data_IF_689791579144
#
_entry.id   IF_689791579144
#
_cell.length_a   1.000
_cell.length_b   1.000
_cell.length_c   1.000
_cell.angle_alpha   90.00
_cell.angle_beta   90.00
_cell.angle_gamma   90.00
#
_symmetry.space_group_name_H-M   'P 1'
#
loop_
_entity.id
_entity.type
_entity.pdbx_description
1 polymer ?
#
# COMPACT_ATOMS: atom_id res chain seq x y z
N UNK A 1 -38.88 -10.92 13.55
CA UNK A 1 -37.32 -10.15 13.52
C UNK A 1 -37.52 -8.62 14.05
N UNK A 2 -37.92 -8.27 14.27
CA UNK A 2 -37.87 -6.71 15.31
C UNK A 2 -37.09 -6.89 16.56
N UNK A 3 -35.90 -6.44 16.86
CA UNK A 3 -35.28 -6.77 18.04
C UNK A 3 -33.88 -7.77 17.89
N UNK A 4 -33.61 -8.43 16.69
CA UNK A 4 -33.01 -9.25 16.79
C UNK A 4 -31.48 -8.88 16.61
N UNK A 5 -30.99 -7.92 15.89
CA UNK A 5 -29.79 -7.17 16.28
C UNK A 5 -29.56 -6.48 17.14
N UNK A 6 -30.59 -6.18 18.47
CA UNK A 6 -30.33 -5.38 19.30
C UNK A 6 -29.92 -6.22 20.52
N UNK A 7 -28.68 -5.84 20.78
CA UNK A 7 -27.44 -7.02 21.99
C UNK A 7 -28.39 -7.11 23.06
N UNK A 8 -28.94 -5.91 23.35
CA UNK A 8 -29.80 -6.34 24.92
C UNK A 8 -31.15 -7.09 24.72
N UNK A 9 -32.03 -6.89 23.66
CA UNK A 9 -33.14 -7.60 23.35
C UNK A 9 -32.29 -9.13 23.24
N UNK A 10 -31.85 -9.28 22.20
CA UNK A 10 -31.23 -10.76 21.87
C UNK A 10 -30.65 -11.42 23.33
N UNK A 11 -29.83 -11.10 23.73
CA UNK A 11 -29.40 -11.74 25.08
C UNK A 11 -30.25 -12.28 26.59
N UNK A 12 -31.60 -10.96 26.79
CA UNK A 12 -32.11 -11.14 27.15
C UNK A 12 -33.36 -12.81 27.02
N UNK A 13 -33.81 -12.50 25.71
CA UNK A 13 -34.32 -13.61 25.15
C UNK A 13 -34.31 -14.72 24.82
N UNK A 14 -32.62 -14.76 24.78
CA UNK A 14 -32.32 -16.34 24.50
C UNK A 14 -31.10 -16.95 25.34
N UNK A 15 -30.48 -15.66 26.23
CA UNK A 15 -29.81 -16.11 27.44
C UNK A 15 -28.07 -16.99 26.53
N UNK A 16 -28.31 -16.48 25.73
CA UNK A 16 -27.20 -16.96 25.18
C UNK A 16 -25.12 -16.11 25.42
N UNK A 17 -24.83 -16.82 25.77
CA UNK A 17 -23.62 -16.43 26.58
C UNK A 17 -21.96 -16.81 24.92
N UNK A 18 -20.95 -15.87 25.17
CA UNK A 18 -20.25 -16.66 24.17
C UNK A 18 -19.07 -17.65 24.63
N UNK A 19 -19.21 -18.74 23.98
CA UNK A 19 -18.68 -19.87 23.94
C UNK A 19 -17.16 -19.74 23.89
N UNK A 20 -16.74 -18.58 23.69
CA UNK A 20 -15.07 -18.73 23.16
C UNK A 20 -14.77 -19.06 22.14
N UNK A 21 -15.61 -19.76 21.13
CA UNK A 21 -15.27 -21.14 20.24
C UNK A 21 -14.42 -20.17 19.02
N UNK A 22 -13.27 -21.03 18.44
CA UNK A 22 -12.17 -20.37 17.71
C UNK A 22 -12.41 -21.27 16.16
N UNK A 23 -13.48 -21.36 15.54
CA UNK A 23 -13.80 -22.57 14.43
C UNK A 23 -12.70 -22.60 13.52
N UNK A 24 -12.46 -21.09 13.02
CA UNK A 24 -11.39 -20.94 12.07
C UNK A 24 -10.03 -21.71 12.20
N UNK A 25 -9.49 -22.10 13.72
CA UNK A 25 -8.63 -22.93 13.92
C UNK A 25 -8.51 -24.18 14.47
N UNK A 26 -9.36 -24.66 14.00
CA UNK A 26 -9.90 -26.23 14.29
C UNK A 26 -10.31 -26.88 15.49
N UNK A 27 -10.45 -27.97 15.61
CA UNK A 27 -11.48 -28.25 16.63
C UNK A 27 -10.93 -28.20 18.26
N UNK A 28 -11.25 -27.85 19.42
CA UNK A 28 -11.12 -27.57 20.41
C UNK A 28 -10.05 -26.40 20.47
N UNK A 29 -10.11 -25.05 19.35
CA UNK A 29 -9.81 -24.42 19.80
C UNK A 29 -10.91 -23.09 20.53
N UNK A 30 -10.56 -22.87 21.75
CA UNK A 30 -11.51 -22.28 22.41
C UNK A 30 -10.91 -21.18 23.53
N UNK A 31 -11.50 -19.94 23.73
CA UNK A 31 -11.05 -18.84 24.60
C UNK A 31 -11.56 -19.10 26.30
N UNK A 32 -10.30 -19.65 26.95
CA UNK A 32 -11.01 -19.95 27.99
C UNK A 32 -11.46 -18.79 28.71
N UNK A 33 -13.14 -19.01 29.67
CA UNK A 33 -13.28 -18.13 30.11
C UNK A 33 -13.92 -16.90 29.53
N UNK A 34 -14.32 -16.93 27.76
CA UNK A 34 -15.00 -15.58 27.40
C UNK A 34 -16.02 -14.96 28.26
N UNK A 35 -16.31 -13.86 28.43
CA UNK A 35 -17.11 -12.75 28.95
C UNK A 35 -17.74 -12.34 27.96
N UNK A 36 -17.25 -12.23 26.91
CA UNK A 36 -17.75 -10.86 25.88
C UNK A 36 -19.49 -11.29 25.37
N UNK A 37 -19.91 -10.40 24.68
CA UNK A 37 -20.94 -10.70 24.37
C UNK A 37 -21.79 -11.04 22.99
N UNK A 38 -22.63 -11.43 22.40
CA UNK A 38 -22.50 -12.34 21.30
C UNK A 38 -23.72 -10.89 20.64
N UNK A 39 -22.94 -11.31 19.66
CA UNK A 39 -23.49 -9.94 18.31
C UNK A 39 -23.94 -10.75 16.79
N UNK A 40 -25.55 -10.57 16.78
CA UNK A 40 -26.12 -10.92 15.61
C UNK A 40 -25.76 -10.15 14.36
N UNK A 41 -25.12 -10.75 13.29
CA UNK A 41 -24.69 -10.19 12.30
C UNK A 41 -25.23 -11.21 11.15
N UNK A 42 -25.72 -10.60 9.93
CA UNK A 42 -26.31 -11.57 8.97
C UNK A 42 -25.05 -12.78 8.43
N UNK A 43 -25.03 -13.73 8.03
CA UNK A 43 -24.73 -14.64 7.51
C UNK A 43 -23.87 -13.95 6.16
N UNK A 44 -24.24 -13.19 5.73
CA UNK A 44 -24.07 -12.59 4.28
C UNK A 44 -23.08 -11.08 4.46
N UNK A 45 -23.33 -10.47 5.52
CA UNK A 45 -22.79 -9.08 5.81
C UNK A 45 -21.19 -9.52 5.81
N UNK A 46 -21.02 -8.13 4.71
CA UNK A 46 -19.44 -7.88 4.82
C UNK A 46 -18.50 -7.89 5.91
N UNK A 47 -19.23 -6.95 7.02
CA UNK A 47 -18.86 -7.09 8.23
C UNK A 47 -18.53 -8.48 8.80
N UNK A 48 -19.14 -9.70 8.93
CA UNK A 48 -18.64 -10.89 9.19
C UNK A 48 -16.69 -10.75 8.97
N UNK A 49 -15.98 -10.36 7.70
CA UNK A 49 -14.79 -10.55 8.00
C UNK A 49 -14.02 -9.51 7.39
N UNK A 50 -13.23 -9.39 7.94
CA UNK A 50 -12.08 -8.37 7.23
C UNK A 50 -10.61 -8.55 7.16
N UNK A 51 -9.95 -8.97 6.09
CA UNK A 51 -8.61 -9.69 5.88
C UNK A 51 -7.55 -8.62 6.32
N UNK A 52 -6.61 -8.85 6.78
CA UNK A 52 -5.42 -7.76 7.47
C UNK A 52 -4.19 -8.39 6.60
N UNK A 53 -4.01 -7.91 5.02
CA UNK A 53 -3.11 -8.01 4.22
C UNK A 53 -2.06 -7.30 4.30
N UNK A 54 -0.83 -8.30 4.85
CA UNK A 54 0.31 -6.54 4.18
C UNK A 54 1.13 -6.89 2.77
N UNK A 55 1.45 -6.03 2.37
CA UNK A 55 1.89 -6.41 0.72
C UNK A 55 3.26 -5.93 0.70
N UNK A 56 4.25 -6.13 -0.02
CA UNK A 56 5.13 -6.10 -0.11
C UNK A 56 5.91 -5.67 -2.11
N UNK A 57 5.96 -4.70 -2.11
CA UNK A 57 6.88 -4.86 -3.96
C UNK A 57 8.61 -5.14 -3.43
N UNK A 58 9.10 -6.40 -4.59
CA UNK A 58 10.15 -6.92 -4.83
C UNK A 58 10.77 -5.74 -5.47
N UNK A 59 12.02 -4.85 -4.74
CA UNK A 59 12.71 -4.08 -4.82
C UNK A 59 14.03 -4.46 -5.04
N UNK A 60 15.30 -4.22 -5.75
CA UNK A 60 17.16 -3.68 -5.54
C UNK A 60 17.12 -3.65 -4.18
N UNK A 61 18.00 -4.47 -3.33
CA UNK A 61 18.71 -5.21 -3.97
C UNK A 61 17.84 -6.86 -3.55
N UNK A 62 17.07 -6.60 -3.15
CA UNK A 62 16.37 -8.04 -2.48
C UNK A 62 15.48 -9.00 -3.86
N UNK A 63 15.37 -7.98 -5.01
CA UNK A 63 15.55 -8.41 -6.70
C UNK A 63 16.32 -9.40 -7.11
N UNK A 64 17.75 -8.68 -6.64
CA UNK A 64 19.02 -8.94 -7.76
C UNK A 64 19.01 -10.84 -8.02
N UNK A 65 19.90 -10.88 -8.68
CA UNK A 65 19.80 -12.92 -8.62
C UNK A 65 21.03 -13.08 -7.76
N UNK A 66 21.77 -12.01 -7.33
CA UNK A 66 23.06 -12.32 -6.39
C UNK A 66 22.08 -12.81 -5.15
N UNK A 67 20.91 -11.75 -4.54
CA UNK A 67 19.83 -12.07 -3.09
C UNK A 67 19.51 -13.36 -3.33
N UNK A 68 19.02 -13.65 -5.02
CA UNK A 68 18.26 -14.87 -4.66
C UNK A 68 19.06 -16.12 -4.91
N UNK A 69 20.31 -16.23 -5.26
CA UNK A 69 21.32 -17.19 -5.01
C UNK A 69 21.69 -17.30 -3.79
N UNK A 70 22.09 -16.54 -3.43
CA UNK A 70 22.28 -16.46 -1.28
C UNK A 70 21.37 -17.02 -0.55
N UNK A 71 19.95 -16.12 -1.48
CA UNK A 71 18.90 -17.19 -0.43
C UNK A 71 18.20 -18.41 -0.77
N UNK A 72 19.01 -19.09 -1.38
CA UNK A 72 18.60 -20.90 -1.65
C UNK A 72 19.38 -21.42 -0.40
N UNK A 73 18.51 -22.42 0.33
CA UNK A 73 19.26 -22.80 1.25
C UNK A 73 20.04 -23.80 0.86
N UNK A 74 19.84 -24.49 0.27
CA UNK A 74 21.06 -25.42 0.06
C UNK A 74 22.55 -24.62 -0.55
N UNK A 75 22.47 -23.21 -1.66
CA UNK A 75 23.46 -23.06 -1.46
C UNK A 75 24.21 -21.98 -0.25
N UNK A 76 23.05 -21.63 0.40
CA UNK A 76 24.01 -20.85 1.73
C UNK A 76 24.42 -22.27 2.54
N UNK A 77 24.02 -22.83 3.31
CA UNK A 77 24.34 -24.40 3.54
C UNK A 77 26.22 -24.45 3.12
N UNK A 78 26.17 -24.75 1.83
CA UNK A 78 27.20 -25.04 1.32
C UNK A 78 28.25 -23.91 1.40
N UNK A 79 27.91 -22.72 1.37
CA UNK A 79 29.37 -22.19 1.80
C UNK A 79 29.08 -21.67 3.09
N UNK A 80 28.07 -21.31 4.23
CA UNK A 80 28.32 -21.96 5.59
C UNK A 80 29.31 -23.07 6.06
N UNK A 81 28.78 -24.52 5.38
CA UNK A 81 30.21 -25.50 5.76
C UNK A 81 31.38 -25.28 5.75
N UNK A 82 31.87 -24.36 4.03
CA UNK A 82 33.01 -23.13 4.04
C UNK A 82 33.41 -22.51 5.12
N UNK A 83 32.70 -21.65 5.63
CA UNK A 83 33.38 -20.56 5.97
C UNK A 83 33.44 -21.40 7.60
N UNK A 84 32.62 -22.10 8.44
CA UNK A 84 32.97 -23.32 9.75
C UNK A 84 33.86 -23.86 9.83
N UNK A 85 35.03 -24.62 8.87
CA UNK A 85 35.56 -25.03 8.54
C UNK A 85 36.88 -24.40 8.15
N UNK A 86 36.91 -23.11 7.67
CA UNK A 86 38.34 -21.93 7.59
C UNK A 86 37.86 -20.71 8.15
N UNK A 87 38.25 -21.19 9.40
CA UNK A 87 38.67 -19.95 10.32
C UNK A 87 40.01 -19.44 10.74
N UNK A 88 40.10 -18.31 10.97
CA UNK A 88 41.61 -17.69 11.58
C UNK A 88 41.29 -16.90 12.57
N UNK A 89 41.68 -17.17 13.90
CA UNK A 89 41.67 -16.97 15.05
C UNK A 89 40.22 -16.48 15.50
N UNK A 90 39.39 -18.10 14.92
CA UNK A 90 38.56 -17.58 15.36
C UNK A 90 36.92 -17.27 14.83
N UNK A 91 37.29 -16.43 13.61
CA UNK A 91 36.73 -15.79 12.75
C UNK A 91 36.77 -16.36 11.43
N UNK A 92 35.64 -16.67 11.23
CA UNK A 92 35.64 -16.79 9.32
C UNK A 92 36.13 -16.32 8.61
N UNK A 93 36.95 -16.93 7.17
CA UNK A 93 37.59 -16.18 6.42
C UNK A 93 36.83 -15.80 4.90
N UNK A 94 36.59 -14.65 4.97
CA UNK A 94 35.70 -14.72 3.60
C UNK A 94 36.24 -13.50 2.40
N UNK A 95 36.68 -14.23 1.32
CA UNK A 95 37.91 -13.72 0.49
C UNK A 95 37.01 -13.72 -0.99
N UNK A 96 37.07 -12.66 -2.07
CA UNK A 96 37.27 -13.26 -3.05
C UNK A 96 37.89 -14.84 -3.88
N UNK A 97 38.90 -15.06 -3.65
CA UNK A 97 39.38 -16.17 -3.96
C UNK A 97 39.05 -17.48 -3.43
N UNK A 98 38.34 -17.06 -2.16
CA UNK A 98 37.83 -18.75 -1.67
C UNK A 98 36.34 -19.20 -2.73
N UNK A 99 35.82 -17.87 -2.75
CA UNK A 99 34.22 -18.41 -4.06
C UNK A 99 33.95 -17.96 -5.21
N UNK A 100 35.84 -17.92 -5.60
CA UNK A 100 36.11 -17.69 -7.04
C UNK A 100 35.07 -18.18 -7.93
N UNK A 101 35.25 -19.90 -7.39
CA UNK A 101 34.43 -20.55 -8.64
C UNK A 101 33.30 -20.86 -8.64
N UNK A 102 32.64 -20.37 -7.23
CA UNK A 102 30.92 -20.38 -7.62
C UNK A 102 30.33 -19.25 -7.65
N UNK A 103 31.38 -17.86 -7.82
CA UNK A 103 30.96 -16.96 -8.38
C UNK A 103 31.20 -17.48 -10.00
N UNK A 104 32.01 -17.36 -10.18
CA UNK A 104 32.42 -17.55 -11.70
C UNK A 104 30.97 -18.55 -12.28
N UNK A 105 30.43 -19.71 -11.69
CA UNK A 105 29.72 -20.67 -12.40
C UNK A 105 28.13 -19.70 -12.65
N UNK A 106 28.33 -18.65 -11.45
CA UNK A 106 26.96 -17.47 -11.63
C UNK A 106 27.00 -16.22 -12.32
N UNK A 107 28.02 -15.99 -13.00
CA UNK A 107 28.51 -14.96 -13.87
C UNK A 107 28.64 -13.67 -12.88
N UNK A 108 28.97 -13.53 -11.24
CA UNK A 108 29.03 -12.72 -10.69
C UNK A 108 30.71 -12.68 -10.26
N UNK A 109 30.85 -11.10 -10.39
CA UNK A 109 32.42 -11.01 -9.99
C UNK A 109 32.31 -11.19 -8.79
N UNK A 110 33.86 -12.16 -8.14
CA UNK A 110 34.30 -12.79 -6.84
C UNK A 110 33.79 -12.13 -5.85
N UNK A 111 34.57 -9.96 -5.62
CA UNK A 111 34.46 -9.52 -4.91
C UNK A 111 32.97 -9.21 -4.43
N UNK A 112 32.44 -9.03 -5.17
CA UNK A 112 30.71 -8.95 -5.22
C UNK A 112 30.56 -9.87 -4.46
N UNK A 113 30.72 -11.43 -5.08
CA UNK A 113 30.26 -12.14 -4.69
C UNK A 113 30.60 -12.49 -3.06
N UNK A 114 31.98 -12.06 -2.30
CA UNK A 114 32.42 -12.26 -1.04
C UNK A 114 31.83 -11.12 -0.26
N UNK A 115 31.47 -10.10 -0.93
CA UNK A 115 30.55 -8.81 -0.40
C UNK A 115 29.51 -9.41 0.33
N UNK A 116 28.47 -9.89 -0.54
CA UNK A 116 27.35 -9.86 -0.48
C UNK A 116 27.45 -11.39 0.51
N UNK A 117 28.06 -12.72 0.70
CA UNK A 117 28.25 -13.53 1.60
C UNK A 117 28.76 -12.80 2.99
N UNK A 118 29.67 -11.86 3.38
CA UNK A 118 30.21 -11.46 4.60
C UNK A 118 28.76 -10.46 4.88
N UNK A 119 28.33 -10.01 4.21
CA UNK A 119 26.84 -9.18 4.53
C UNK A 119 25.75 -9.82 5.11
N UNK A 120 25.84 -11.27 4.09
CA UNK A 120 24.58 -12.07 4.79
C UNK A 120 25.16 -12.68 6.00
N UNK A 121 26.41 -13.44 6.29
CA UNK A 121 26.90 -13.70 7.07
C UNK A 121 26.94 -13.28 8.57
N UNK A 122 27.40 -12.03 8.31
CA UNK A 122 27.65 -11.06 9.37
C UNK A 122 26.65 -10.37 9.87
N UNK A 123 25.47 -9.78 8.79
CA UNK A 123 24.24 -9.44 9.33
C UNK A 123 23.15 -9.19 8.54
N UNK A 124 23.01 -10.51 9.10
CA UNK A 124 21.65 -11.46 8.31
C UNK A 124 20.52 -11.17 8.69
N UNK A 125 20.41 -9.91 9.73
CA UNK A 125 18.73 -9.21 9.76
C UNK A 125 18.37 -8.10 8.56
N UNK A 126 19.91 -7.15 7.97
CA UNK A 126 20.05 -6.31 7.49
C UNK A 126 20.16 -7.27 5.85
N UNK A 127 20.67 -8.22 5.95
CA UNK A 127 20.50 -9.02 4.40
C UNK A 127 18.77 -9.67 4.02
N UNK A 128 18.13 -9.82 5.25
CA UNK A 128 16.96 -10.25 5.44
C UNK A 128 15.83 -9.66 5.09
N UNK A 129 16.12 -8.13 5.44
CA UNK A 129 14.80 -7.05 6.03
C UNK A 129 14.76 -7.18 7.30
N UNK A 130 14.86 -7.62 7.79
CA UNK A 130 13.98 -7.69 9.58
C UNK A 130 14.44 -6.86 10.41
N UNK A 131 15.71 -6.20 10.45
CA UNK A 131 15.23 -5.15 10.80
C UNK A 131 14.21 -4.39 11.14
N UNK A 132 13.98 -4.17 12.69
CA UNK A 132 12.79 -3.12 12.66
C UNK A 132 12.44 -1.96 12.15
N UNK A 133 12.22 -1.47 11.27
CA UNK A 133 11.90 -0.25 10.91
C UNK A 133 10.42 0.27 10.89
N UNK A 134 10.31 1.68 10.43
CA UNK A 134 9.19 2.23 10.42
C UNK A 134 8.33 1.87 9.11
N UNK A 135 7.13 2.06 8.99
CA UNK A 135 6.19 1.76 7.46
C UNK A 135 7.12 3.34 6.68
N UNK A 136 7.18 4.23 6.99
CA UNK A 136 7.60 5.23 6.80
C UNK A 136 8.93 5.01 5.99
N UNK A 137 10.10 4.06 6.74
CA UNK A 137 11.44 4.20 6.44
C UNK A 137 10.57 3.14 5.40
N UNK A 138 10.34 2.07 5.49
CA UNK A 138 10.08 0.94 4.35
C UNK A 138 9.57 1.54 2.97
N UNK A 139 8.36 2.42 2.85
CA UNK A 139 8.04 3.12 1.91
C UNK A 139 8.41 4.05 1.02
N UNK A 140 9.70 4.39 2.14
CA UNK A 140 11.28 5.93 1.45
C UNK A 140 12.28 5.15 0.61
N UNK A 141 12.09 3.39 1.02
CA UNK A 141 13.28 2.58 0.26
C UNK A 141 12.47 2.05 -0.69
N UNK A 142 11.32 1.68 -0.93
CA UNK A 142 10.70 1.39 -2.29
C UNK A 142 10.59 2.84 -2.89
N UNK A 143 10.21 3.96 -2.27
CA UNK A 143 10.49 5.21 -3.54
C UNK A 143 11.93 5.00 -4.00
N UNK A 144 12.81 5.21 -3.45
CA UNK A 144 14.25 5.10 -3.83
C UNK A 144 14.71 4.45 -4.39
N UNK A 145 13.83 3.19 -4.64
CA UNK A 145 14.19 2.24 -5.81
C UNK A 145 13.50 2.57 -7.35
N UNK A 146 11.76 3.14 -7.11
CA UNK A 146 11.67 3.89 -8.24
C UNK A 146 12.36 5.10 -8.84
N UNK A 147 12.81 6.07 -7.87
CA UNK A 147 13.46 7.07 -8.48
C UNK A 147 15.06 6.51 -7.96
N UNK A 148 15.65 5.30 -8.46
CA UNK A 148 16.63 4.86 -8.38
C UNK A 148 17.33 4.83 -9.99
N UNK A 149 18.66 4.25 -10.13
CA UNK A 149 19.12 4.13 -11.59
C UNK A 149 18.07 2.83 -12.03
N UNK A 150 17.86 2.72 -13.63
CA UNK A 150 17.07 1.42 -13.81
C UNK A 150 17.95 0.19 -13.73
N UNK A 151 17.37 -0.52 -13.36
CA UNK A 151 18.51 -2.13 -13.25
C UNK A 151 19.08 -1.98 -14.58
N UNK A 152 19.99 -3.12 -14.53
CA UNK A 152 20.91 -3.49 -15.54
C UNK A 152 19.88 -4.68 -16.62
N UNK A 153 19.80 -5.06 -17.70
CA UNK A 153 18.72 -5.78 -18.32
C UNK A 153 18.82 -6.81 -17.91
N UNK A 154 19.57 -8.41 -17.34
CA UNK A 154 20.40 -9.13 -16.99
C UNK A 154 19.26 -9.01 -15.44
N UNK A 155 18.72 -8.35 -14.56
CA UNK A 155 18.03 -8.01 -13.66
C UNK A 155 16.53 -7.50 -13.76
N UNK A 156 16.35 -7.42 -14.98
CA UNK A 156 14.83 -7.11 -14.90
C UNK A 156 13.58 -7.87 -15.34
N UNK A 157 13.83 -9.22 -14.60
CA UNK A 157 12.88 -10.00 -14.33
C UNK A 157 11.93 -9.86 -13.64
N UNK A 158 12.37 -9.30 -12.45
CA UNK A 158 11.28 -9.36 -11.73
C UNK A 158 10.83 -7.70 -11.18
N UNK A 159 11.67 -6.44 -11.55
CA UNK A 159 12.01 -5.26 -11.23
C UNK A 159 12.31 -4.59 -12.32
N UNK A 160 11.42 -3.81 -13.18
CA UNK A 160 12.29 -2.65 -13.89
C UNK A 160 11.36 -1.65 -14.56
N UNK A 161 11.79 -0.84 -14.23
CA UNK A 161 12.02 0.70 -14.55
C UNK A 161 11.89 1.26 -15.83
N UNK A 162 11.37 2.33 -15.92
CA UNK A 162 11.71 3.08 -17.29
C UNK A 162 11.32 4.82 -16.61
N UNK A 163 12.30 5.54 -16.39
CA UNK A 163 12.24 6.89 -15.65
C UNK A 163 11.94 7.43 -17.40
N UNK A 164 10.81 8.53 -17.25
CA UNK A 164 10.19 9.68 -18.07
C UNK A 164 10.85 11.08 -17.77
N UNK A 165 11.24 11.84 -18.49
CA UNK A 165 11.43 12.94 -18.66
C UNK A 165 10.49 13.98 -18.47
N UNK A 166 9.90 14.58 -17.45
CA UNK A 166 9.37 15.56 -16.66
C UNK A 166 8.77 16.83 -18.26
N UNK A 167 10.10 16.70 -18.50
CA UNK A 167 9.69 18.42 -19.66
C UNK A 167 9.26 17.40 -20.79
N UNK A 168 8.63 16.29 -20.93
CA UNK A 168 7.94 15.75 -22.01
C UNK A 168 6.92 15.60 -21.88
N UNK A 169 6.47 15.90 -20.70
CA UNK A 169 4.45 15.66 -21.10
C UNK A 169 4.34 17.45 -21.05
N UNK A 170 3.03 17.47 -21.17
CA UNK A 170 2.45 18.88 -21.05
C UNK A 170 2.10 19.69 -19.81
N UNK A 171 1.89 20.68 -19.57
CA UNK A 171 1.63 21.29 -18.49
C UNK A 171 0.78 20.45 -17.49
N UNK A 172 -0.14 20.06 -18.08
CA UNK A 172 -1.29 19.05 -17.03
C UNK A 172 -0.29 17.81 -16.35
N UNK A 173 0.70 17.20 -16.71
CA UNK A 173 1.07 16.61 -15.78
C UNK A 173 2.44 17.33 -15.20
N UNK A 174 3.27 18.35 -15.77
CA UNK A 174 4.68 18.36 -15.35
C UNK A 174 4.28 19.83 -14.09
N UNK A 175 3.52 20.28 -14.28
CA UNK A 175 3.22 21.22 -13.18
C UNK A 175 2.78 20.81 -12.22
N UNK A 176 1.93 19.48 -11.75
CA UNK A 176 1.58 18.93 -10.94
C UNK A 176 2.49 17.70 -10.50
N UNK A 177 3.32 17.20 -11.12
CA UNK A 177 4.01 15.89 -10.89
C UNK A 177 5.78 16.70 -11.12
N UNK A 178 6.28 15.75 -10.49
CA UNK A 178 7.95 16.08 -10.03
C UNK A 178 8.75 14.80 -10.97
N UNK A 179 8.30 13.86 -10.75
CA UNK A 179 8.70 12.46 -11.46
C UNK A 179 7.07 11.14 -11.76
N UNK A 180 7.75 11.57 -13.26
CA UNK A 180 6.96 9.63 -13.86
C UNK A 180 7.12 8.88 -14.02
N UNK A 181 7.53 7.50 -13.40
CA UNK A 181 8.34 6.08 -13.58
C UNK A 181 7.20 5.29 -14.00
N UNK A 182 7.66 4.98 -15.28
CA UNK A 182 7.18 3.66 -15.88
C UNK A 182 7.59 2.41 -14.79
N UNK A 183 6.58 1.53 -15.08
CA UNK A 183 7.27 0.21 -14.27
C UNK A 183 6.87 -1.10 -14.82
N UNK A 184 7.66 -1.32 -16.15
CA UNK A 184 7.27 -2.42 -16.70
C UNK A 184 7.11 -3.58 -16.39
N UNK A 185 7.93 -3.82 -15.24
CA UNK A 185 7.61 -5.18 -13.99
C UNK A 185 8.22 -4.71 -12.72
N UNK A 186 6.95 -5.42 -12.35
CA UNK A 186 7.02 -5.37 -10.74
C UNK A 186 6.66 -6.62 -9.73
N UNK A 187 6.68 -7.28 -9.12
CA UNK A 187 6.74 -8.35 -8.52
C UNK A 187 5.82 -7.78 -6.60
N UNK A 188 4.65 -8.15 -6.76
CA UNK A 188 4.17 -7.95 -5.37
C UNK A 188 4.06 -8.91 -5.00
N UNK A 189 4.24 -9.18 -3.51
CA UNK A 189 3.73 -10.59 -2.22
C UNK A 189 3.12 -10.01 -1.03
N UNK A 190 2.18 -10.62 -1.19
CA UNK A 190 0.72 -10.19 -0.03
C UNK A 190 1.01 -11.49 0.74
N UNK A 191 1.01 -11.46 1.95
CA UNK A 191 0.56 -12.23 3.07
C UNK A 191 -0.49 -11.88 4.18
N UNK A 192 -1.40 -12.63 4.55
CA UNK A 192 -2.25 -13.01 5.29
C UNK A 192 -1.61 -12.75 6.64
N UNK A 193 -1.89 -12.02 7.34
CA UNK A 193 -1.22 -11.93 8.81
C UNK A 193 -2.72 -11.90 9.89
N UNK A 194 -3.65 -11.94 9.42
CA UNK A 194 -5.07 -12.25 10.34
C UNK A 194 -6.20 -11.37 9.54
N UNK A 195 -7.68 -11.37 10.42
CA UNK A 195 -8.46 -10.77 10.62
C UNK A 195 -9.00 -10.22 11.51
N UNK A 196 -10.16 -9.54 11.27
CA UNK A 196 -11.01 -8.37 12.24
C UNK A 196 -12.59 -8.78 11.88
N UNK A 197 -12.98 -8.90 12.72
CA UNK A 197 -14.80 -9.11 12.27
C UNK A 197 -15.66 -7.84 13.47
N UNK A 198 -16.88 -7.72 12.43
CA UNK A 198 -17.45 -6.38 12.87
C UNK A 198 -16.96 -4.92 12.43
N UNK A 199 -15.52 -4.91 12.74
CA UNK A 199 -14.73 -3.66 12.57
C UNK A 199 -13.82 -4.17 11.92
N UNK A 200 -13.75 -3.12 10.93
CA UNK A 200 -11.79 -2.99 10.37
C UNK A 200 -10.79 -3.23 11.28
N UNK A 201 -9.94 -3.41 10.39
CA UNK A 201 -8.77 -3.18 11.33
C UNK A 201 -8.38 -1.35 11.71
N UNK A 202 -7.90 -1.29 12.52
CA UNK A 202 -7.90 -0.02 13.23
C UNK A 202 -6.30 0.84 13.68
N UNK A 203 -5.04 -0.13 13.52
CA UNK A 203 -4.29 0.05 13.65
C UNK A 203 -3.33 -0.82 15.15
N UNK A 204 -4.64 -1.19 15.80
CA UNK A 204 -4.31 -2.80 16.66
C UNK A 204 -4.43 -3.65 16.68
N UNK A 205 -2.77 -4.26 16.13
CA UNK A 205 -2.85 -5.85 16.76
C UNK A 205 -2.98 -6.46 16.96
N UNK A 206 -3.38 -5.97 18.35
CA UNK A 206 -4.13 -6.79 19.25
C UNK A 206 -5.17 -7.71 19.05
N UNK A 207 -6.04 -6.50 18.03
CA UNK A 207 -7.24 -6.84 17.73
C UNK A 207 -7.80 -7.90 16.31
N UNK A 208 -6.61 -8.46 15.90
CA UNK A 208 -6.31 -9.38 15.06
C UNK A 208 -6.72 -10.59 15.70
N UNK A 209 -7.56 -11.38 15.05
CA UNK A 209 -8.17 -12.90 15.12
C UNK A 209 -6.60 -13.71 14.78
N UNK A 210 -5.81 -14.74 15.21
CA UNK A 210 -4.57 -15.46 15.25
C UNK A 210 -5.28 -16.42 13.85
N UNK A 211 -3.95 -16.52 13.71
CA UNK A 211 -4.31 -17.57 12.05
C UNK A 211 -4.26 -18.89 12.73
N UNK A 212 -3.50 -19.15 13.91
CA UNK A 212 -2.62 -20.49 14.48
C UNK A 212 -3.29 -20.84 15.60
N UNK A 213 -3.21 -21.93 16.17
CA UNK A 213 -3.36 -22.00 17.76
C UNK A 213 -1.56 -22.16 18.30
N UNK A 214 -0.89 -22.05 17.54
CA UNK A 214 0.53 -21.72 17.95
C UNK A 214 1.05 -20.82 16.64
N UNK A 215 1.68 -20.01 17.64
CA UNK A 215 2.81 -19.13 16.54
C UNK A 215 3.72 -19.75 15.33
N UNK A 216 3.71 -19.03 14.45
CA UNK A 216 4.44 -19.94 13.22
C UNK A 216 5.24 -19.12 12.43
N UNK A 217 6.69 -19.60 12.27
CA UNK A 217 7.70 -18.96 11.58
C UNK A 217 7.44 -18.39 10.21
N UNK A 218 6.08 -18.71 9.87
CA UNK A 218 5.50 -18.68 8.17
C UNK A 218 4.72 -17.82 8.23
N UNK A 219 3.61 -17.27 7.06
CA UNK A 219 2.58 -17.14 6.40
C UNK A 219 2.07 -17.38 5.16
N UNK A 220 0.77 -17.72 4.86
CA UNK A 220 0.77 -17.70 3.83
C UNK A 220 0.76 -16.86 3.25
N UNK A 221 0.83 -16.95 1.84
CA UNK A 221 1.28 -15.57 0.97
C UNK A 221 0.86 -16.03 -0.33
N UNK A 222 0.86 -14.94 -1.19
CA UNK A 222 0.64 -15.33 -2.74
C UNK A 222 1.52 -13.94 -3.22
N UNK A 223 2.48 -14.47 -4.74
CA UNK A 223 3.31 -13.64 -5.35
C UNK A 223 2.52 -13.89 -6.59
N UNK A 224 2.72 -12.16 -7.07
CA UNK A 224 1.88 -11.99 -8.78
C UNK A 224 3.31 -10.81 -9.30
N UNK A 225 3.24 -11.10 -10.62
CA UNK A 225 3.72 -10.55 -11.10
C UNK A 225 2.98 -9.22 -12.10
N UNK A 226 3.23 -8.28 -11.95
CA UNK A 226 2.27 -6.74 -12.86
C UNK A 226 3.39 -5.76 -13.40
N UNK A 227 2.73 -5.02 -13.23
CA UNK A 227 3.34 -3.73 -13.96
C UNK A 227 2.61 -2.47 -13.37
N UNK A 228 3.00 -0.89 -13.61
CA UNK A 228 2.72 -0.27 -12.67
C UNK A 228 2.91 1.48 -13.28
N UNK A 229 2.45 2.42 -12.51
CA UNK A 229 2.59 3.96 -13.24
C UNK A 229 2.97 4.26 -11.52
N UNK A 230 4.47 4.96 -11.38
CA UNK A 230 5.00 5.36 -10.32
C UNK A 230 4.86 7.21 -10.52
N UNK A 231 3.49 8.15 -9.76
CA UNK A 231 3.94 9.60 -10.08
C UNK A 231 4.05 10.46 -8.61
N UNK A 232 5.26 11.03 -8.84
CA UNK A 232 5.52 11.68 -7.35
C UNK A 232 4.90 13.34 -7.70
N UNK A 233 4.30 13.74 -6.51
CA UNK A 233 3.71 15.44 -6.69
C UNK A 233 4.62 16.52 -6.56
N UNK A 234 4.55 17.27 -6.93
CA UNK A 234 5.40 18.54 -7.14
C UNK A 234 5.10 19.26 -5.50
N UNK A 235 6.35 18.93 -5.01
CA UNK A 235 6.35 19.77 -3.45
C UNK A 235 6.41 21.00 -3.57
N UNK A 236 6.81 21.31 -4.61
CA UNK A 236 6.86 23.07 -5.01
C UNK A 236 5.45 23.67 -5.47
N UNK A 237 4.24 22.85 -5.97
CA UNK A 237 3.02 22.63 -5.86
C UNK A 237 2.12 22.68 -4.73
N UNK A 238 2.70 21.45 -3.88
CA UNK A 238 1.93 21.12 -2.65
C UNK A 238 1.76 22.43 -2.04
N UNK A 239 3.23 22.51 -1.78
CA UNK A 239 3.56 23.64 -0.38
C UNK A 239 2.90 24.99 -1.00
N UNK A 240 2.59 25.71 -2.27
CA UNK A 240 1.71 26.48 -2.25
C UNK A 240 0.63 26.87 -2.52
N UNK A 241 0.25 24.95 -2.57
CA UNK A 241 -1.72 24.59 -2.65
C UNK A 241 -1.83 25.12 -1.17
N UNK A 242 -0.78 24.29 -0.14
CA UNK A 242 -1.21 24.03 1.20
C UNK A 242 -1.29 25.44 1.95
N UNK A 243 -0.29 26.40 1.37
CA UNK A 243 -0.57 27.79 2.00
C UNK A 243 -1.05 28.73 1.49
N UNK A 244 -2.18 28.48 0.10
CA UNK A 244 -2.84 29.45 -0.11
C UNK A 244 -4.31 29.36 -0.07
N UNK A 245 -4.56 27.57 0.26
CA UNK A 245 -5.93 27.48 0.66
C UNK A 245 -6.32 27.01 2.44
N UNK A 246 -6.70 27.80 2.87
CA UNK A 246 -6.72 27.69 4.15
C UNK A 246 -8.03 27.07 4.85
N UNK A 247 -9.17 26.42 4.06
CA UNK A 247 -9.80 25.65 3.71
C UNK A 247 -9.50 24.05 3.60
N UNK A 248 -8.65 23.83 3.07
CA UNK A 248 -7.96 22.41 3.33
C UNK A 248 -7.91 22.50 4.59
N UNK A 249 -7.18 22.81 5.67
CA UNK A 249 -6.77 22.19 6.71
C UNK A 249 -8.14 22.21 7.65
N UNK A 250 -8.81 23.43 7.41
CA UNK A 250 -10.24 23.05 8.10
C UNK A 250 -11.31 21.83 7.71
N UNK A 251 -10.90 21.29 6.59
CA UNK A 251 -11.52 19.55 6.13
C UNK A 251 -10.78 18.56 6.41
N UNK A 252 -9.20 18.77 6.67
CA UNK A 252 -8.79 17.91 7.74
C UNK A 252 -8.81 17.90 8.89
N UNK A 253 -8.76 19.13 9.84
CA UNK A 253 -9.09 18.67 10.92
C UNK A 253 -10.73 18.41 11.26
N UNK A 254 -11.55 18.46 10.24
CA UNK A 254 -12.84 17.68 10.98
C UNK A 254 -12.59 16.34 10.68
N UNK A 255 -11.94 15.92 9.86
CA UNK A 255 -11.68 14.38 9.64
C UNK A 255 -10.68 13.65 11.01
N UNK A 256 -9.94 15.13 11.15
CA UNK A 256 -8.73 14.59 12.51
C UNK A 256 -9.67 14.26 13.70
N UNK A 257 -10.57 15.48 13.66
CA UNK A 257 -11.37 15.26 15.02
C UNK A 257 -12.44 14.26 15.59
N UNK A 258 -12.84 13.12 14.28
CA UNK A 258 -13.81 12.45 14.21
C UNK A 258 -12.90 11.19 14.75
N UNK A 259 -11.39 11.02 13.82
CA UNK A 259 -10.69 10.16 14.11
C UNK A 259 -9.95 10.07 15.88
N UNK A 260 -9.73 11.04 15.80
CA UNK A 260 -9.56 11.65 17.48
C UNK A 260 -10.54 10.90 18.64
N UNK A 261 -11.82 10.95 18.19
CA UNK A 261 -13.17 10.56 18.80
C UNK A 261 -13.08 8.86 18.96
N UNK A 262 -12.76 8.33 17.89
CA UNK A 262 -12.71 6.90 17.48
C UNK A 262 -11.42 6.40 18.24
N UNK A 263 -10.29 6.86 17.95
CA UNK A 263 -9.33 6.37 18.85
C UNK A 263 -9.70 6.65 20.51
N UNK A 264 -9.85 7.86 20.55
CA UNK A 264 -10.71 7.66 22.33
C UNK A 264 -11.28 6.44 22.79
N UNK A 265 -12.41 6.44 21.84
CA UNK A 265 -13.24 5.24 22.38
C UNK A 265 -12.73 4.15 22.26
N UNK A 266 -11.73 3.29 21.21
CA UNK A 266 -11.47 2.45 20.82
C UNK A 266 -10.21 2.36 22.17
N UNK A 267 -9.28 3.44 22.59
CA UNK A 267 -7.98 3.34 23.69
C UNK A 267 -7.17 2.93 22.43
N UNK A 268 -7.09 3.68 21.16
CA UNK A 268 -5.68 2.91 20.05
C UNK A 268 -4.69 4.51 20.33
N UNK A 269 -3.96 4.64 19.48
CA UNK A 269 -2.79 5.34 19.14
C UNK A 269 -3.47 6.13 18.31
N UNK A 270 -3.38 7.90 18.52
CA UNK A 270 -4.11 8.75 17.57
C UNK A 270 -3.16 9.07 16.65
N UNK A 271 -2.95 8.85 15.15
CA UNK A 271 -2.30 9.65 14.58
C UNK A 271 -2.84 10.54 13.62
N UNK A 272 -2.48 11.85 13.17
CA UNK A 272 -3.29 12.47 12.57
C UNK A 272 -3.31 12.27 11.06
N UNK A 273 -4.25 12.34 9.99
CA UNK A 273 -3.99 12.44 8.61
C UNK A 273 -4.09 13.60 8.07
N UNK A 274 -2.71 13.85 7.15
CA UNK A 274 -2.16 15.01 6.49
C UNK A 274 -3.25 15.37 5.44
N UNK A 275 -3.22 16.47 4.89
CA UNK A 275 -3.88 17.24 3.85
C UNK A 275 -2.88 16.11 2.45
N UNK A 276 -2.06 16.09 2.29
CA UNK A 276 -1.21 15.15 1.44
C UNK A 276 -1.48 13.94 1.23
N UNK A 277 -1.85 13.18 2.72
CA UNK A 277 -2.24 11.71 2.41
C UNK A 277 -3.56 11.87 1.64
N UNK A 278 -5.18 12.62 2.33
CA UNK A 278 -5.99 13.15 1.79
C UNK A 278 -5.70 13.17 0.26
N UNK A 279 -4.98 13.77 -0.02
CA UNK A 279 -5.14 14.26 -1.35
C UNK A 279 -4.74 13.84 -2.82
N UNK A 280 -3.44 12.51 -2.02
CA UNK A 280 -2.73 11.51 -2.90
C UNK A 280 -3.67 10.16 -3.04
N UNK A 281 -4.59 10.14 -1.93
CA UNK A 281 -5.42 9.08 -1.67
C UNK A 281 -6.30 9.18 -2.30
N UNK A 282 -6.94 10.66 -2.39
CA UNK A 282 -8.26 10.56 -3.26
C UNK A 282 -8.02 10.81 -4.91
N UNK A 283 -6.94 11.08 -4.90
CA UNK A 283 -6.16 11.40 -6.83
C UNK A 283 -6.06 9.79 -7.18
N UNK A 284 -5.05 9.07 -6.30
CA UNK A 284 -4.66 7.78 -7.06
C UNK A 284 -6.49 6.92 -7.08
N UNK A 285 -7.00 7.41 -6.18
CA UNK A 285 -8.65 6.76 -6.56
C UNK A 285 -9.14 7.18 -7.73
N UNK A 286 -9.31 8.51 -8.41
CA UNK A 286 -9.98 8.83 -9.70
C UNK A 286 -9.28 8.92 -10.44
N UNK A 287 -7.68 8.49 -10.81
CA UNK A 287 -6.41 7.81 -11.79
C UNK A 287 -7.27 6.34 -11.76
N UNK A 288 -7.10 5.61 -10.89
CA UNK A 288 -7.50 4.26 -10.87
C UNK A 288 -8.85 4.07 -11.93
N UNK A 289 -10.39 4.86 -11.30
CA UNK A 289 -11.04 4.65 -11.99
C UNK A 289 -11.25 5.10 -13.74
N UNK A 290 -10.19 6.38 -13.63
CA UNK A 290 -10.58 6.71 -15.19
C UNK A 290 -9.38 6.14 -16.29
N UNK A 291 -7.79 4.81 -15.59
CA UNK A 291 -7.24 3.66 -16.63
C UNK A 291 -8.05 2.61 -16.36
N UNK A 292 -8.98 2.44 -15.65
CA UNK A 292 -9.72 1.30 -15.93
C UNK A 292 -10.47 0.99 -16.75
N UNK A 293 -11.11 2.40 -16.71
CA UNK A 293 -11.43 2.66 -18.47
C UNK A 293 -10.91 2.88 -19.43
N UNK A 294 -9.45 3.44 -19.67
CA UNK A 294 -8.77 3.84 -20.32
C UNK A 294 -7.79 2.33 -20.97
N UNK A 295 -7.58 1.65 -20.40
CA UNK A 295 -6.87 0.35 -20.17
C UNK A 295 -7.73 -0.79 -19.98
N UNK A 296 -9.21 -1.04 -19.77
CA UNK A 296 -9.90 -2.17 -20.15
C UNK A 296 -9.84 -3.21 -18.77
N UNK A 297 -8.73 -2.83 -17.56
CA UNK A 297 -8.67 -3.49 -16.34
C UNK A 297 -9.88 -3.35 -15.73
N UNK A 298 -10.61 -4.50 -15.03
CA UNK A 298 -11.54 -4.39 -13.78
C UNK A 298 -10.75 -3.76 -12.92
N UNK A 299 -11.71 -2.76 -12.44
CA UNK A 299 -10.93 -1.96 -10.99
C UNK A 299 -10.98 -2.28 -9.82
N UNK A 300 -11.29 -3.69 -9.72
CA UNK A 300 -10.45 -4.67 -8.76
C UNK A 300 -9.13 -5.01 -8.89
N UNK A 301 -8.54 -5.38 -10.03
CA UNK A 301 -7.08 -5.65 -10.32
C UNK A 301 -6.02 -4.48 -10.15
N UNK A 302 -6.57 -3.05 -10.68
CA UNK A 302 -6.12 -2.42 -10.35
C UNK A 302 -5.54 -1.74 -8.74
N UNK A 303 -4.62 -1.43 -8.24
CA UNK A 303 -4.60 -1.33 -6.90
C UNK A 303 -3.39 0.19 -7.02
N UNK A 304 -3.86 0.89 -5.79
CA UNK A 304 -2.96 2.14 -5.38
C UNK A 304 -1.85 1.21 -3.88
N UNK A 305 -0.79 2.15 -3.88
CA UNK A 305 0.13 2.15 -3.16
C UNK A 305 0.63 3.63 -2.39
N UNK A 306 0.57 4.14 -1.54
CA UNK A 306 0.70 5.49 -0.86
C UNK A 306 2.08 5.45 -0.59
N UNK A 307 2.82 6.23 -0.90
CA UNK A 307 4.13 7.59 -0.26
C UNK A 307 3.94 8.22 0.24
N UNK A 308 3.53 8.07 1.40
CA UNK A 308 3.28 9.79 2.12
C UNK A 308 4.19 9.98 3.20
N UNK A 309 4.55 11.19 3.56
CA UNK A 309 5.51 11.36 4.76
C UNK A 309 5.58 12.85 5.06
N UNK A 310 5.34 13.55 6.12
CA UNK A 310 6.07 14.79 5.94
C UNK A 310 7.25 14.95 7.29
N UNK A 311 7.51 13.58 7.52
CA UNK A 311 9.39 14.04 8.15
C UNK A 311 10.26 14.53 7.09
N UNK A 312 10.48 15.50 8.11
CA UNK A 312 12.14 16.21 7.32
C UNK A 312 13.19 15.17 6.37
N UNK A 313 13.50 14.18 6.95
CA UNK A 313 14.63 13.81 5.89
C UNK A 313 13.98 12.56 4.96
N UNK A 314 12.35 12.18 5.09
CA UNK A 314 11.83 11.15 4.17
C UNK A 314 10.70 11.92 3.64
N UNK A 315 10.38 13.37 3.37
CA UNK A 315 9.24 13.76 3.09
C UNK A 315 9.00 13.59 1.79
N UNK A 316 7.91 12.93 1.12
CA UNK A 316 7.32 12.54 0.38
C UNK A 316 5.87 12.58 -0.15
N UNK A 317 5.60 12.61 -1.36
CA UNK A 317 4.05 12.78 -1.80
C UNK A 317 4.27 11.88 -3.13
N UNK A 318 3.92 10.45 -3.23
CA UNK A 318 3.77 9.64 -4.14
C UNK A 318 2.64 8.96 -4.11
N UNK A 319 2.22 8.28 -5.20
CA UNK A 319 1.35 7.01 -5.23
C UNK A 319 1.84 5.97 -6.71
N UNK A 320 1.64 4.83 -6.72
CA UNK A 320 1.76 4.32 -7.45
C UNK A 320 0.28 3.77 -7.39
N UNK A 321 0.08 3.40 -9.13
CA UNK A 321 -0.77 2.25 -9.45
C UNK A 321 -0.55 1.37 -9.96
N UNK A 322 -0.70 -0.30 -9.83
CA UNK A 322 -0.14 -0.95 -10.48
C UNK A 322 -1.34 -1.95 -10.58
N UNK A 323 -1.01 -3.18 -11.50
CA UNK A 323 -2.00 -4.17 -11.65
C UNK A 323 -0.93 -5.48 -11.17
N UNK A 324 -1.42 -6.25 -10.29
CA UNK A 324 -1.16 -7.72 -9.73
C UNK A 324 -1.73 -8.72 -9.57
N UNK A 325 -2.98 -9.06 -10.81
CA UNK A 325 -3.30 -9.85 -11.75
C UNK A 325 -2.80 -11.08 -11.62
N UNK A 326 -3.36 -12.74 -10.76
CA UNK A 326 -1.96 -13.37 -11.02
C UNK A 326 -2.26 -14.27 -12.28
N UNK A 327 -3.02 -13.90 -13.36
CA UNK A 327 -3.49 -14.50 -14.97
C UNK A 327 -2.33 -14.53 -15.92
N UNK A 328 -2.15 -15.79 -15.90
CA UNK A 328 -0.88 -16.30 -16.16
C UNK A 328 -0.40 -15.52 -18.05
N UNK A 329 -1.47 -14.63 -18.59
CA UNK A 329 -1.40 -13.71 -19.30
C UNK A 329 -0.89 -12.27 -18.69
N UNK A 330 0.80 -12.42 -19.04
CA UNK A 330 1.59 -11.23 -18.38
C UNK A 330 0.39 -9.77 -18.89
N UNK A 331 1.19 -9.25 -17.73
CA UNK A 331 0.29 -7.64 -18.44
C UNK A 331 0.73 -7.08 -19.61
N UNK A 332 -0.60 -6.88 -20.78
CA UNK A 332 -0.06 -6.62 -21.84
C UNK A 332 0.77 -5.09 -21.86
N UNK A 333 0.86 -4.63 -21.12
CA UNK A 333 1.72 -2.79 -21.69
C UNK A 333 0.62 -1.97 -21.10
N UNK A 334 -0.70 -2.36 -21.20
CA UNK A 334 -1.98 -1.37 -21.08
C UNK A 334 -1.61 -0.31 -20.38
N UNK A 335 -1.29 -0.94 -19.06
CA UNK A 335 -1.43 0.27 -17.97
C UNK A 335 0.30 1.13 -18.20
N UNK A 336 1.70 0.23 -18.24
CA UNK A 336 2.05 1.03 -18.52
C UNK A 336 2.55 1.56 -19.58
N UNK A 337 1.44 2.08 -20.41
CA UNK A 337 1.52 3.00 -22.05
C UNK A 337 0.58 3.59 -21.34
N UNK A 338 -0.33 3.31 -20.85
CA UNK A 338 -0.79 4.66 -20.05
C UNK A 338 0.03 5.86 -19.31
N UNK A 339 0.81 5.52 -19.27
CA UNK A 339 2.18 6.71 -18.11
C UNK A 339 2.85 7.09 -19.16
N UNK A 340 2.85 6.89 -20.66
CA UNK A 340 3.52 7.46 -21.35
C UNK A 340 3.08 9.11 -21.70
N UNK A 341 4.17 9.99 -22.41
CA UNK A 341 3.49 11.37 -22.54
C UNK A 341 2.75 11.17 -23.62
N UNK A 342 1.32 12.12 -23.55
CA UNK A 342 0.79 12.07 -24.29
C UNK A 342 -0.78 11.46 -23.70
N UNK A 343 -0.18 10.23 -23.56
CA UNK A 343 -1.80 9.44 -22.50
C UNK A 343 -2.21 9.68 -21.27
N UNK A 344 -0.78 9.69 -20.30
CA UNK A 344 -1.34 10.59 -19.12
C UNK A 344 -1.96 11.86 -18.59
N UNK A 345 -1.41 12.40 -19.60
CA UNK A 345 -2.34 13.96 -19.93
C UNK A 345 -3.83 13.98 -20.09
N UNK A 346 -4.10 12.52 -20.89
CA UNK A 346 -5.41 12.75 -20.89
C UNK A 346 -6.37 11.82 -19.69
N UNK A 347 -5.88 10.75 -19.35
CA UNK A 347 -5.97 10.40 -18.27
C UNK A 347 -6.18 10.92 -17.24
N UNK A 348 -5.62 12.17 -16.41
CA UNK A 348 -5.29 13.20 -15.96
C UNK A 348 -6.44 13.95 -16.38
N UNK A 349 -6.43 14.19 -17.03
CA UNK A 349 -7.52 15.59 -17.63
C UNK A 349 -9.38 15.05 -17.56
N UNK A 350 -9.25 14.06 -18.05
CA UNK A 350 -10.62 13.27 -17.95
C UNK A 350 -10.67 12.46 -16.16
N UNK A 351 -10.10 12.32 -15.67
CA UNK A 351 -9.74 11.83 -13.93
C UNK A 351 -10.14 12.75 -13.21
N UNK A 352 -9.46 14.26 -13.54
CA UNK A 352 -10.33 15.36 -12.96
C UNK A 352 -11.36 15.94 -13.27
N UNK A 353 -11.92 15.87 -14.54
CA UNK A 353 -13.30 16.55 -15.05
C UNK A 353 -14.27 15.52 -14.88
N UNK A 354 -14.13 14.24 -14.49
CA UNK A 354 -15.12 13.59 -13.90
C UNK A 354 -15.05 13.65 -12.40
N UNK A 355 -14.02 14.10 -11.50
CA UNK A 355 -14.52 14.36 -10.18
C UNK A 355 -15.15 15.61 -10.03
N UNK A 356 -15.49 16.81 -11.28
CA UNK A 356 -16.02 17.70 -10.61
C UNK A 356 -17.97 17.70 -10.58
N UNK A 357 -18.39 16.44 -11.39
CA UNK A 357 -19.63 15.87 -10.80
C UNK A 357 -19.91 14.61 -10.34
N UNK A 358 -20.93 14.92 -9.47
CA UNK A 358 -21.46 13.16 -8.99
C UNK A 358 -22.93 13.44 -8.96
N UNK A 359 -23.33 12.21 -8.70
CA UNK A 359 -24.57 11.76 -9.39
C UNK A 359 -25.64 12.04 -8.00
N UNK A 360 -24.38 12.26 -6.69
CA UNK A 360 -25.85 12.60 -5.72
C UNK A 360 -25.20 13.77 -5.26
N UNK A 361 -24.44 14.74 -6.33
CA UNK A 361 -24.87 16.39 -5.49
C UNK A 361 -26.22 16.92 -5.36
N UNK A 362 -26.04 17.82 -4.60
CA UNK A 362 -25.38 18.22 -3.53
C UNK A 362 -25.06 17.83 -2.46
N UNK A 363 -25.30 16.28 -2.11
CA UNK A 363 -25.27 16.09 -0.92
C UNK A 363 -24.21 15.06 -0.76
N UNK A 364 -24.12 14.63 -1.79
CA UNK A 364 -22.26 14.38 -1.79
C UNK A 364 -21.34 15.31 -1.98
N UNK A 365 -20.58 16.43 -2.39
CA UNK A 365 -20.24 17.87 -2.26
C UNK A 365 -20.09 18.33 -0.34
N UNK A 366 -21.56 18.35 -0.13
CA UNK A 366 -21.76 18.83 1.41
C UNK A 366 -21.84 18.13 2.73
N UNK A 367 -21.45 17.14 1.76
CA UNK A 367 -21.06 15.78 3.28
C UNK A 367 -20.21 16.20 4.12
N UNK A 368 -19.98 16.90 5.31
CA UNK A 368 -19.64 16.56 6.49
C UNK A 368 -18.54 15.68 6.66
N UNK A 369 -19.72 13.95 6.20
CA UNK A 369 -18.93 13.03 7.21
C UNK A 369 -19.58 11.75 6.50
N UNK A 370 -19.33 11.00 5.37
CA UNK A 370 -19.55 9.60 5.43
C UNK A 370 -18.87 8.62 5.74
N UNK A 371 -19.33 7.08 5.60
CA UNK A 371 -18.33 5.72 5.55
C UNK A 371 -18.13 5.39 6.49
N UNK A 372 -16.92 4.68 6.93
CA UNK A 372 -16.62 4.00 7.96
C UNK A 372 -16.02 5.33 9.04
N UNK A 373 -16.25 5.53 10.32
CA UNK A 373 -16.63 6.42 11.16
C UNK A 373 -16.59 7.88 10.63
N UNK A 374 -17.03 7.90 9.63
CA UNK A 374 -18.04 9.49 9.04
C UNK A 374 -16.10 9.71 8.28
N UNK A 375 -15.67 9.46 8.12
CA UNK A 375 -13.95 9.86 7.93
C UNK A 375 -13.79 10.48 6.03
N UNK A 376 -15.03 10.09 5.54
CA UNK A 376 -15.27 10.47 4.38
C UNK A 376 -15.88 11.76 4.05
N UNK A 377 -15.49 12.83 3.39
CA UNK A 377 -16.45 14.11 3.10
C UNK A 377 -17.04 14.06 1.75
N UNK A 378 -16.29 14.67 0.10
CA UNK A 378 -17.03 14.80 -0.65
C UNK A 378 -16.84 13.42 -0.97
N UNK A 379 -16.92 11.91 -0.87
CA UNK A 379 -16.67 10.95 -1.36
C UNK A 379 -17.52 9.41 -1.12
N UNK A 380 -18.61 9.61 -2.26
CA UNK A 380 -19.15 8.35 -2.12
C UNK A 380 -18.89 7.49 -3.13
N UNK A 381 -20.01 6.18 -3.14
CA UNK A 381 -19.90 4.99 -4.54
C UNK A 381 -19.76 5.50 -5.76
N UNK A 382 -20.57 6.73 -6.04
CA UNK A 382 -20.59 6.80 -7.86
C UNK A 382 -19.56 8.26 -8.18
N UNK A 383 -18.85 8.78 -7.04
CA UNK A 383 -17.62 9.26 -7.71
C UNK A 383 -16.14 8.71 -7.58
N UNK A 384 -15.80 8.34 -6.10
CA UNK A 384 -14.46 8.01 -5.65
C UNK A 384 -14.45 6.56 -4.62
N UNK A 385 -15.43 6.28 -4.72
CA UNK A 385 -14.45 4.63 -4.19
C UNK A 385 -14.10 4.13 -4.96
N UNK A 386 -13.83 3.00 -4.82
CA UNK A 386 -13.23 2.00 -5.39
C UNK A 386 -13.50 0.08 -4.81
N UNK A 387 -13.27 -0.71 -5.34
CA UNK A 387 -13.23 -1.99 -4.40
C UNK A 387 -12.45 -2.45 -3.56
N UNK A 388 -12.60 -2.74 -2.43
CA UNK A 388 -11.55 -2.70 -1.27
C UNK A 388 -10.23 -3.25 -1.28
N UNK A 389 -10.47 -4.08 -2.70
CA UNK A 389 -9.01 -4.92 -3.51
C UNK A 389 -7.74 -4.05 -3.77
N UNK A 390 -8.24 -2.70 -3.67
CA UNK A 390 -7.77 -1.71 -5.16
C UNK A 390 -7.06 -0.53 -3.48
N UNK A 391 -8.00 -0.01 -2.73
CA UNK A 391 -7.32 0.77 -2.15
C UNK A 391 -7.15 0.44 -0.44
N UNK A 392 -5.66 1.03 -0.30
CA UNK A 392 -4.90 0.55 0.63
C UNK A 392 -5.58 1.13 2.05
N UNK A 393 -6.23 1.99 2.45
CA UNK A 393 -7.01 2.91 3.26
C UNK A 393 -8.47 2.24 3.70
N UNK A 394 -8.91 1.80 2.75
CA UNK A 394 -10.18 0.96 2.63
C UNK A 394 -11.19 1.49 2.56
N UNK A 395 -11.48 2.77 1.64
CA UNK A 395 -12.31 3.70 1.07
C UNK A 395 -12.33 4.46 2.68
N UNK A 396 -11.46 4.56 3.44
CA UNK A 396 -11.56 5.90 4.66
C UNK A 396 -11.02 7.08 3.67
N UNK A 397 -10.88 8.28 4.93
CA UNK A 397 -10.00 9.68 4.42
C UNK A 397 -10.25 9.54 2.71
N UNK A 398 -11.09 9.84 1.97
CA UNK A 398 -11.39 10.82 0.58
C UNK A 398 -12.31 11.93 0.62
N UNK A 399 -11.83 12.80 -0.36
CA UNK A 399 -12.59 13.92 -0.45
C UNK A 399 -12.24 14.67 -1.47
N UNK A 400 -12.70 14.53 -3.12
CA UNK A 400 -12.42 14.82 -3.53
C UNK A 400 -12.74 16.35 -4.31
N UNK A 401 -13.44 17.36 -3.07
CA UNK A 401 -13.39 18.53 -3.34
C UNK A 401 -11.10 19.10 -2.99
N UNK A 402 -10.58 18.15 -2.41
CA UNK A 402 -8.82 18.70 -2.67
C UNK A 402 -8.54 18.37 -3.99
N UNK A 403 -9.33 18.03 -4.85
CA UNK A 403 -9.00 17.76 -6.35
C UNK A 403 -9.59 18.64 -7.11
N UNK A 404 -10.79 19.31 -6.87
CA UNK A 404 -11.60 20.52 -8.02
C UNK A 404 -12.12 21.28 -7.29
N UNK A 405 -12.25 21.33 -5.91
CA UNK A 405 -12.40 22.28 -4.91
C UNK A 405 -14.03 21.63 -4.62
N UNK A 406 -14.43 22.77 -3.72
CA UNK A 406 -15.58 22.90 -3.07
C UNK A 406 -16.61 23.99 -3.36
N UNK A 407 -18.08 24.20 -3.44
CA UNK A 407 -18.80 25.05 -3.55
C UNK A 407 -18.25 26.53 -3.08
N UNK A 408 -18.30 26.40 -1.69
CA UNK A 408 -17.13 27.45 -0.54
C UNK A 408 -16.19 27.86 -1.26
N UNK A 409 -15.26 27.00 -2.04
CA UNK A 409 -14.12 27.45 -2.29
C UNK A 409 -13.63 26.58 -4.03
N UNK A 410 -14.43 26.87 -5.13
CA UNK A 410 -14.00 25.95 -6.39
C UNK A 410 -12.85 26.74 -6.98
N UNK A 411 -11.94 27.26 -6.28
CA UNK A 411 -10.29 27.43 -6.94
C UNK A 411 -9.02 26.47 -6.00
N UNK A 412 -10.02 26.28 -4.86
CA UNK A 412 -9.22 25.11 -3.77
C UNK A 412 -8.79 23.81 -4.07
N UNK A 413 -8.75 23.64 -5.30
CA UNK A 413 -8.80 21.92 -5.52
C UNK A 413 -7.41 22.23 -6.23
N UNK A 414 -6.48 21.19 -5.70
CA UNK A 414 -5.37 20.70 -6.13
C UNK A 414 -4.88 21.35 -7.86
N UNK A 415 -6.20 20.77 -8.48
CA UNK A 415 -6.33 20.95 -10.14
C UNK A 415 -7.23 21.84 -10.19
N UNK A 416 -7.13 22.44 -9.52
CA UNK A 416 -8.39 23.69 -10.18
C UNK A 416 -7.61 24.52 -11.58
N UNK A 417 -6.76 24.36 -11.44
CA UNK A 417 -6.60 25.48 -12.68
C UNK A 417 -5.91 24.88 -13.99
N UNK A 418 -6.75 23.45 -13.57
CA UNK A 418 -7.21 22.56 -14.99
C UNK A 418 -8.44 22.68 -15.43
N UNK A 419 -9.22 23.10 -14.56
CA UNK A 419 -10.73 23.06 -14.59
C UNK A 419 -10.91 24.47 -15.41
N UNK A 420 -10.48 25.20 -14.65
CA UNK A 420 -11.06 26.80 -14.78
C UNK A 420 -9.57 27.38 -15.86
N UNK A 421 -8.92 26.58 -16.90
CA UNK A 421 -8.40 27.06 -17.64
C UNK A 421 -8.61 27.56 -18.91
#
# INVERSE_FOLDING_TARGET
>A
MKGAFNPSTFLESTGLSCSGERPWLGPQAQEPNCQDSVQVVQRGASNVYFPYVVSSILIPPYSETLHRILDNQSIWNEICDVLDNIRVNGEPVISANMFASKAKKYGIEAEVFAAAITEKYLHPEVWSGTAEQTESAYRYTERQAFLGPRPAPTERDEFDIKKTKISDYSYVVRDYFSEVVLIPRLRETRALVGFSRVTPYDGDLSRLAALSKKELSWLPAVSSNGEGIYLELSENKLSIWERTHSDIAERIDLINDKWARVCSERGTEFRPYSSRLLLAHTLSHLIIRQLSFDCGYDSSTLKERLYVSNDVDRNMCGILIYTAGGDSEGSLGGLVRQGESGNLETTILAAVKNAEFCASDPLCLESEGQGYYGLNLAACHACTLLPETACELGNRVLDRALIVGSEANPQGGYFSDLIHA
#
